data_IF_063622052987
#
_entry.id   IF_063622052987
#
_cell.length_a   1.000
_cell.length_b   1.000
_cell.length_c   1.000
_cell.angle_alpha   90.00
_cell.angle_beta   90.00
_cell.angle_gamma   90.00
#
_symmetry.space_group_name_H-M   'P 1'
#
loop_
_entity.id
_entity.type
_entity.pdbx_description
1 polymer ?
#
# COMPACT_ATOMS: atom_id res chain seq x y z
N UNK A 1 84.97 5.98 24.78
CA UNK A 1 84.17 6.35 25.25
C UNK A 1 82.79 6.25 25.38
N UNK A 2 81.87 5.31 25.37
CA UNK A 2 80.62 5.08 24.65
C UNK A 2 79.26 6.06 26.02
N UNK A 3 79.03 7.04 25.35
CA UNK A 3 78.02 7.81 25.84
C UNK A 3 76.31 6.75 26.07
N UNK A 4 75.96 6.07 26.70
CA UNK A 4 74.17 5.87 26.54
C UNK A 4 73.25 6.68 26.96
N UNK A 5 72.63 7.22 26.03
CA UNK A 5 71.52 7.88 26.27
C UNK A 5 70.30 7.45 26.95
N UNK A 6 69.82 7.27 28.31
CA UNK A 6 68.61 6.74 28.69
C UNK A 6 67.89 7.75 28.34
N UNK A 7 66.63 7.44 27.69
CA UNK A 7 65.64 7.55 27.03
C UNK A 7 64.34 7.36 28.34
N UNK A 8 63.93 8.06 28.98
CA UNK A 8 62.93 8.38 30.28
C UNK A 8 61.59 7.98 29.30
N UNK A 9 61.32 6.76 29.03
CA UNK A 9 59.57 7.25 28.40
C UNK A 9 58.41 7.20 29.61
N UNK A 10 58.22 8.62 29.85
CA UNK A 10 56.78 8.69 31.39
C UNK A 10 56.04 8.14 30.58
N UNK A 11 55.67 7.30 31.03
CA UNK A 11 53.43 6.58 30.35
C UNK A 11 53.10 7.38 30.82
N UNK A 12 52.47 8.33 30.35
CA UNK A 12 51.31 8.89 30.97
C UNK A 12 49.40 7.65 30.75
N UNK A 13 49.63 7.65 32.15
CA UNK A 13 48.29 6.77 32.11
C UNK A 13 46.97 8.12 32.04
N UNK A 14 46.62 8.03 31.10
CA UNK A 14 44.94 8.62 31.14
C UNK A 14 43.85 7.86 31.59
N UNK A 15 43.78 8.18 32.79
CA UNK A 15 42.51 6.96 33.39
C UNK A 15 41.45 7.81 32.49
N UNK A 16 40.60 7.16 32.00
CA UNK A 16 38.97 7.31 31.77
C UNK A 16 38.21 7.52 32.79
N UNK A 17 38.61 8.62 33.53
CA UNK A 17 37.24 9.02 34.64
C UNK A 17 35.87 8.67 33.96
N UNK A 18 35.51 7.24 33.59
CA UNK A 18 34.19 7.04 33.33
C UNK A 18 33.20 7.86 34.63
N UNK A 19 32.60 8.96 34.71
CA UNK A 19 31.77 9.79 35.49
C UNK A 19 30.53 8.06 35.57
N UNK A 20 30.56 7.54 36.82
CA UNK A 20 29.45 7.06 37.05
C UNK A 20 28.11 7.67 37.11
N UNK A 21 27.22 6.68 36.52
CA UNK A 21 25.65 8.04 36.15
C UNK A 21 25.26 7.57 37.97
N UNK A 22 24.81 8.73 38.59
CA UNK A 22 24.75 9.20 39.60
C UNK A 22 23.48 8.29 40.19
N UNK A 23 23.29 7.21 41.26
CA UNK A 23 22.09 6.78 42.02
C UNK A 23 21.66 7.79 42.68
N UNK A 24 20.18 7.70 42.19
CA UNK A 24 19.25 8.87 43.10
C UNK A 24 18.71 8.19 44.21
N UNK A 25 18.35 6.84 43.77
CA UNK A 25 17.68 5.82 45.61
C UNK A 25 18.16 4.23 44.45
N UNK A 26 17.59 3.72 45.97
CA UNK A 26 17.43 2.36 45.38
C UNK A 26 15.86 1.72 45.78
N UNK A 27 15.73 0.56 45.16
CA UNK A 27 14.56 -0.33 45.98
C UNK A 27 14.97 -1.40 45.71
N UNK A 28 14.47 -2.12 46.19
CA UNK A 28 15.09 -3.47 46.22
C UNK A 28 16.13 -4.25 46.01
N UNK A 29 17.40 -3.24 46.90
CA UNK A 29 18.82 -3.36 46.37
C UNK A 29 18.94 -2.92 44.63
N UNK A 30 18.06 -2.79 44.07
CA UNK A 30 18.38 -2.43 42.94
C UNK A 30 18.62 -0.56 42.50
N UNK A 31 19.96 -0.35 42.16
CA UNK A 31 20.14 0.94 42.12
C UNK A 31 18.67 1.86 41.03
N UNK A 32 18.59 3.29 41.37
CA UNK A 32 17.94 3.76 40.14
C UNK A 32 18.92 4.96 39.96
N UNK A 33 18.88 5.04 38.67
CA UNK A 33 20.10 5.85 38.30
C UNK A 33 19.92 7.35 37.96
N UNK A 34 20.13 8.47 37.74
CA UNK A 34 20.09 9.63 37.37
C UNK A 34 19.51 9.80 35.70
N UNK A 35 20.35 9.29 34.60
CA UNK A 35 19.72 8.75 33.68
C UNK A 35 18.22 7.95 33.11
N UNK A 36 17.82 6.85 34.14
CA UNK A 36 16.78 6.77 34.54
C UNK A 36 15.99 7.17 34.88
N UNK A 37 15.72 7.99 35.85
CA UNK A 37 14.94 8.89 35.70
C UNK A 37 14.44 10.49 34.62
N UNK A 38 15.83 10.77 34.41
CA UNK A 38 15.66 11.63 33.19
C UNK A 38 14.81 11.60 32.40
N UNK A 39 15.25 9.96 31.72
CA UNK A 39 14.66 9.24 30.48
C UNK A 39 13.03 8.91 30.82
N UNK A 40 12.93 8.70 31.83
CA UNK A 40 11.30 8.49 31.81
C UNK A 40 10.56 10.28 32.56
N UNK A 41 10.83 11.16 33.26
CA UNK A 41 10.86 12.58 33.40
C UNK A 41 10.27 13.04 31.78
N UNK A 42 11.89 12.80 30.86
CA UNK A 42 11.42 13.63 29.99
C UNK A 42 10.45 13.14 28.31
N UNK A 43 10.11 11.39 28.96
CA UNK A 43 9.35 10.90 28.07
C UNK A 43 7.80 11.49 28.51
N UNK A 44 7.70 11.86 29.82
CA UNK A 44 6.40 12.02 30.65
C UNK A 44 6.08 13.58 30.59
N UNK A 45 6.67 14.64 29.58
CA UNK A 45 6.76 15.69 30.18
C UNK A 45 7.10 16.65 28.88
N UNK A 46 6.19 16.96 28.02
CA UNK A 46 6.31 17.70 26.61
C UNK A 46 7.29 18.89 26.48
N UNK A 47 7.14 19.60 28.08
CA UNK A 47 7.74 20.75 28.66
C UNK A 47 8.30 21.03 29.81
N UNK A 48 9.39 20.06 29.77
CA UNK A 48 10.49 19.59 31.32
C UNK A 48 10.85 20.87 32.01
N UNK A 49 10.29 21.44 33.18
CA UNK A 49 11.01 22.16 34.34
C UNK A 49 11.85 21.51 34.82
N UNK A 50 13.04 22.43 34.99
CA UNK A 50 14.06 21.97 36.17
C UNK A 50 14.19 22.65 37.48
N UNK A 51 13.20 23.37 37.76
CA UNK A 51 13.41 23.99 39.15
C UNK A 51 12.89 23.14 39.95
N UNK A 52 13.52 23.25 41.04
CA UNK A 52 13.43 22.49 42.33
C UNK A 52 12.41 21.69 42.66
N UNK A 53 11.32 22.15 43.33
CA UNK A 53 9.97 22.27 43.33
C UNK A 53 9.18 20.83 42.54
N UNK A 54 9.37 21.36 40.99
CA UNK A 54 9.22 20.38 40.10
C UNK A 54 9.54 18.81 40.14
N UNK A 55 10.94 19.73 40.34
CA UNK A 55 11.87 17.96 40.20
C UNK A 55 11.27 16.97 41.83
N UNK A 56 11.31 17.45 42.55
CA UNK A 56 10.69 16.98 43.87
C UNK A 56 9.45 16.57 43.85
N UNK A 57 9.03 17.14 43.41
CA UNK A 57 7.25 16.39 43.09
C UNK A 57 7.09 15.26 41.98
N UNK A 58 7.90 15.27 41.20
CA UNK A 58 7.97 14.16 40.48
C UNK A 58 8.83 13.01 40.21
N UNK A 59 9.78 13.37 41.73
CA UNK A 59 10.64 12.42 42.23
C UNK A 59 10.09 11.30 42.95
N UNK A 60 8.59 12.45 44.16
CA UNK A 60 8.02 11.12 45.06
C UNK A 60 6.77 10.28 43.75
N UNK A 61 6.56 10.79 42.91
CA UNK A 61 5.25 10.35 41.52
C UNK A 61 6.35 8.80 41.12
N UNK A 62 7.52 9.14 40.98
CA UNK A 62 8.90 8.28 40.31
C UNK A 62 8.71 7.40 41.17
N UNK A 63 8.88 7.87 42.66
CA UNK A 63 9.44 6.72 43.50
C UNK A 63 8.14 5.47 44.18
N UNK A 64 6.66 6.26 43.68
CA UNK A 64 5.46 5.50 44.09
C UNK A 64 5.58 4.68 43.00
N UNK A 65 5.91 5.16 41.61
CA UNK A 65 6.20 4.10 40.58
C UNK A 65 6.91 2.52 41.09
N UNK A 66 8.03 2.81 41.15
CA UNK A 66 9.06 2.09 40.87
C UNK A 66 8.98 1.32 42.10
N UNK A 67 8.34 1.54 43.39
CA UNK A 67 7.72 1.00 43.95
C UNK A 67 6.74 -0.10 43.71
N UNK A 68 5.79 0.25 42.91
CA UNK A 68 4.48 -0.51 42.79
C UNK A 68 5.00 -1.54 41.67
N UNK A 69 6.37 -1.38 40.64
CA UNK A 69 6.74 -2.28 39.91
C UNK A 69 7.59 -3.60 40.49
N UNK A 70 8.39 -3.17 41.25
CA UNK A 70 9.11 -3.54 42.64
C UNK A 70 8.10 -4.54 43.31
N UNK A 71 6.80 -4.54 44.01
CA UNK A 71 5.69 -5.21 44.82
C UNK A 71 5.25 -6.08 42.96
N UNK A 72 4.83 -5.28 42.14
CA UNK A 72 4.30 -6.36 40.93
C UNK A 72 4.92 -7.52 40.30
N UNK A 73 6.42 -7.50 40.16
CA UNK A 73 7.50 -8.56 40.70
C UNK A 73 7.40 -9.25 41.56
N UNK A 74 7.80 -8.61 42.23
CA UNK A 74 7.48 -10.00 43.39
C UNK A 74 6.43 -10.52 43.82
N UNK A 75 4.60 -10.03 43.77
CA UNK A 75 4.37 -11.30 43.72
C UNK A 75 4.09 -11.84 41.95
N UNK A 76 5.00 -11.73 41.38
CA UNK A 76 4.88 -12.73 39.86
C UNK A 76 3.78 -11.63 38.55
N UNK A 77 3.82 -10.63 38.77
CA UNK A 77 2.90 -9.97 37.42
C UNK A 77 3.42 -10.32 36.34
N UNK A 78 4.88 -9.69 36.21
CA UNK A 78 5.90 -10.38 35.06
C UNK A 78 5.87 -11.62 34.75
N UNK A 79 5.73 -12.68 35.28
CA UNK A 79 5.26 -14.09 35.17
C UNK A 79 3.99 -14.30 33.71
N UNK A 80 2.86 -13.31 34.40
CA UNK A 80 1.29 -14.10 33.93
C UNK A 80 1.81 -13.95 32.13
N UNK A 81 0.95 -14.73 32.07
CA UNK A 81 1.00 -15.57 30.31
C UNK A 81 0.85 -14.50 29.47
N UNK A 82 -0.66 -14.10 29.79
CA UNK A 82 -1.22 -12.74 29.69
C UNK A 82 -0.53 -11.63 29.10
N UNK A 83 0.38 -11.27 30.08
CA UNK A 83 0.80 -9.90 30.26
C UNK A 83 2.00 -10.34 29.50
N UNK A 84 3.16 -11.54 29.35
CA UNK A 84 4.11 -11.55 28.41
C UNK A 84 3.56 -11.71 27.12
N UNK A 85 2.44 -12.65 26.87
CA UNK A 85 2.22 -12.01 25.12
C UNK A 85 1.83 -10.54 25.01
N UNK A 86 1.25 -9.76 25.58
CA UNK A 86 0.96 -8.68 25.78
C UNK A 86 1.94 -7.66 24.96
N UNK A 87 3.04 -8.07 25.80
CA UNK A 87 4.20 -7.11 25.91
C UNK A 87 5.39 -7.96 25.06
N UNK A 88 5.11 -9.08 24.37
CA UNK A 88 5.68 -9.70 23.15
C UNK A 88 4.99 -8.83 22.32
N UNK A 89 4.05 -8.94 21.82
CA UNK A 89 2.89 -8.38 20.64
C UNK A 89 2.99 -6.89 20.25
N UNK A 90 3.70 -5.81 21.52
CA UNK A 90 4.04 -4.47 21.90
C UNK A 90 5.79 -4.90 21.44
N UNK A 91 6.40 -5.32 21.67
CA UNK A 91 7.84 -5.40 21.25
C UNK A 91 8.20 -6.00 19.55
N UNK A 92 7.00 -6.46 19.33
CA UNK A 92 7.23 -7.28 17.85
C UNK A 92 6.84 -5.98 17.06
N UNK A 93 5.28 -5.37 17.36
CA UNK A 93 4.82 -3.93 16.75
C UNK A 93 5.95 -2.93 16.92
N UNK A 94 6.78 -2.53 17.88
CA UNK A 94 7.59 -1.60 17.63
C UNK A 94 9.16 -1.89 16.75
N UNK A 95 9.21 -3.50 16.79
CA UNK A 95 10.45 -3.86 15.50
C UNK A 95 10.13 -3.63 14.55
N UNK A 96 9.07 -3.61 13.90
CA UNK A 96 8.67 -3.57 12.79
C UNK A 96 8.99 -3.08 12.03
N UNK A 97 9.17 -1.90 12.11
CA UNK A 97 9.30 -0.57 11.32
C UNK A 97 11.48 -0.62 10.77
N UNK A 98 12.39 -1.35 12.08
CA UNK A 98 13.52 -1.80 11.78
C UNK A 98 13.78 -2.97 11.27
N UNK A 99 12.83 -3.63 10.97
CA UNK A 99 13.22 -4.92 10.38
C UNK A 99 13.03 -5.28 8.98
N UNK A 100 12.81 -3.95 8.09
CA UNK A 100 12.91 -3.63 6.83
C UNK A 100 14.11 -3.39 6.34
N UNK A 101 14.21 -3.26 4.97
CA UNK A 101 15.36 -3.26 3.88
C UNK A 101 15.56 -2.00 3.52
N UNK A 102 16.11 -0.53 4.49
CA UNK A 102 15.73 0.96 3.80
C UNK A 102 16.07 0.81 2.43
N UNK A 103 17.27 0.37 2.19
CA UNK A 103 17.72 0.73 0.74
C UNK A 103 16.25 0.14 -0.33
N UNK A 104 15.81 -1.47 0.07
CA UNK A 104 14.68 -1.40 -1.14
C UNK A 104 13.69 -0.66 -0.90
N UNK A 105 13.30 -0.06 0.45
CA UNK A 105 12.31 0.39 0.54
C UNK A 105 12.55 2.26 -0.26
N UNK A 106 13.30 2.26 -0.02
CA UNK A 106 13.65 3.84 -0.72
C UNK A 106 13.75 3.62 -2.14
N UNK A 107 14.16 2.26 -2.49
CA UNK A 107 14.19 2.14 -4.56
C UNK A 107 12.65 1.79 -4.65
N UNK A 108 11.59 1.50 -3.85
CA UNK A 108 10.37 1.10 -4.37
C UNK A 108 9.46 2.91 -4.28
N UNK A 109 10.09 4.12 -3.06
CA UNK A 109 9.67 5.04 -3.28
C UNK A 109 9.82 5.52 -4.74
N UNK A 110 10.94 5.74 -5.24
CA UNK A 110 11.30 6.45 -6.27
C UNK A 110 10.66 5.54 -7.53
N UNK A 111 10.52 4.01 -7.46
CA UNK A 111 9.81 3.35 -8.35
C UNK A 111 8.25 3.71 -8.94
N UNK A 112 7.52 3.74 -7.46
CA UNK A 112 6.42 4.67 -7.18
C UNK A 112 6.13 6.16 -7.62
N UNK A 113 7.32 6.95 -7.70
CA UNK A 113 6.88 8.26 -7.79
C UNK A 113 7.55 8.14 -9.60
N UNK A 114 7.90 7.42 -9.84
CA UNK A 114 8.25 7.35 -11.74
C UNK A 114 7.32 6.73 -12.18
N UNK A 115 6.45 6.18 -11.82
CA UNK A 115 5.31 5.37 -12.46
C UNK A 115 4.16 6.74 -11.98
N UNK A 116 3.79 7.07 -11.30
CA UNK A 116 3.04 8.95 -11.27
C UNK A 116 3.76 9.78 -12.36
N UNK A 117 4.67 9.77 -12.62
CA UNK A 117 5.15 10.74 -13.88
C UNK A 117 4.70 10.52 -15.41
N UNK A 118 4.03 8.80 -15.27
CA UNK A 118 3.62 8.40 -16.65
C UNK A 118 2.20 7.86 -16.48
N UNK A 119 1.53 7.93 -17.40
CA UNK A 119 0.22 7.57 -17.37
C UNK A 119 0.01 6.45 -18.70
N UNK A 120 -0.34 5.04 -18.12
CA UNK A 120 -0.13 3.79 -19.07
C UNK A 120 -1.79 3.65 -19.04
N UNK A 121 -2.22 3.27 -20.82
CA UNK A 121 -3.36 2.51 -20.70
C UNK A 121 -2.99 0.81 -21.07
N UNK A 122 -3.54 0.01 -20.54
CA UNK A 122 -4.29 -0.94 -20.67
C UNK A 122 -5.31 -1.63 -20.76
N UNK A 123 -5.20 -2.96 -21.50
CA UNK A 123 -6.12 -4.04 -21.64
C UNK A 123 -5.91 -5.28 -20.70
N UNK A 124 -6.73 -5.68 -20.19
CA UNK A 124 -6.86 -7.04 -19.34
C UNK A 124 -7.86 -7.85 -19.70
N UNK A 125 -6.83 -9.36 -19.30
CA UNK A 125 -8.22 -10.38 -19.52
C UNK A 125 -8.25 -10.70 -17.71
N UNK A 126 -8.77 -11.38 -16.95
CA UNK A 126 -9.17 -11.49 -15.72
C UNK A 126 -9.57 -13.46 -15.79
N UNK A 127 -9.31 -14.22 -15.20
CA UNK A 127 -9.66 -15.40 -14.90
C UNK A 127 -10.01 -15.39 -13.13
N UNK A 128 -11.21 -14.86 -12.62
CA UNK A 128 -11.68 -15.04 -11.23
C UNK A 128 -11.41 -16.34 -10.73
N UNK A 129 -10.59 -16.11 -9.13
CA UNK A 129 -10.48 -17.40 -8.58
C UNK A 129 -11.01 -17.14 -7.54
N UNK A 130 -12.02 -17.83 -6.51
CA UNK A 130 -12.81 -17.45 -4.86
C UNK A 130 -11.69 -17.50 -4.29
N UNK A 131 -12.10 -16.92 -3.03
CA UNK A 131 -11.13 -17.12 -1.86
C UNK A 131 -11.27 -18.54 -1.60
N UNK A 132 -9.48 -18.81 -0.95
CA UNK A 132 -9.02 -20.00 -0.55
C UNK A 132 -9.40 -21.05 -2.00
N UNK A 133 -9.10 -21.05 -2.85
CA UNK A 133 -9.55 -21.92 -4.18
C UNK A 133 -8.47 -22.82 -3.82
N UNK A 134 -9.21 -24.57 -4.32
CA UNK A 134 -8.40 -25.58 -4.20
C UNK A 134 -7.16 -25.70 -5.43
N UNK A 135 -6.78 -26.51 -5.16
CA UNK A 135 -5.37 -26.95 -6.69
C UNK A 135 -5.98 -26.99 -8.05
N UNK A 136 -6.74 -27.59 -8.23
CA UNK A 136 -8.06 -28.20 -8.80
C UNK A 136 -8.41 -26.78 -9.88
N UNK A 137 -8.78 -25.63 -9.05
CA UNK A 137 -9.59 -25.08 -9.26
C UNK A 137 -8.40 -23.63 -9.93
N UNK A 138 -7.62 -23.78 -9.27
CA UNK A 138 -6.32 -22.95 -9.31
C UNK A 138 -5.50 -23.67 -11.03
N UNK A 139 -5.30 -24.82 -11.26
CA UNK A 139 -5.07 -25.52 -12.59
C UNK A 139 -5.59 -25.03 -13.56
N UNK A 140 -7.29 -25.25 -13.05
CA UNK A 140 -8.06 -25.04 -14.24
C UNK A 140 -7.79 -23.74 -14.67
N UNK A 141 -8.50 -22.57 -13.46
CA UNK A 141 -8.49 -21.07 -14.31
C UNK A 141 -7.04 -20.86 -15.00
N UNK A 142 -5.98 -21.31 -14.71
CA UNK A 142 -4.52 -20.87 -15.28
C UNK A 142 -4.75 -21.67 -16.39
N UNK A 143 -5.14 -22.64 -16.62
CA UNK A 143 -5.37 -23.33 -18.17
C UNK A 143 -6.25 -23.07 -19.16
N UNK A 144 -7.48 -22.03 -18.36
CA UNK A 144 -8.43 -21.62 -19.30
C UNK A 144 -7.44 -20.27 -20.06
N UNK A 145 -7.02 -19.62 -19.06
CA UNK A 145 -6.06 -18.51 -19.11
C UNK A 145 -5.13 -18.65 -20.31
N UNK A 146 -4.13 -19.89 -20.28
CA UNK A 146 -3.05 -20.02 -21.08
C UNK A 146 -3.79 -20.70 -22.50
N UNK A 147 -5.03 -20.87 -22.74
CA UNK A 147 -5.73 -21.52 -24.02
C UNK A 147 -6.01 -19.60 -24.73
N UNK A 148 -6.79 -18.62 -23.77
CA UNK A 148 -6.69 -17.10 -24.38
C UNK A 148 -5.63 -16.62 -24.74
N UNK A 149 -5.03 -16.84 -24.03
CA UNK A 149 -3.27 -16.27 -24.45
C UNK A 149 -2.74 -16.95 -25.61
N UNK A 150 -2.84 -18.26 -26.43
CA UNK A 150 -2.55 -18.57 -27.10
C UNK A 150 -3.36 -18.33 -28.58
N UNK A 151 -4.63 -18.31 -28.22
CA UNK A 151 -5.44 -17.95 -29.32
C UNK A 151 -4.72 -15.78 -29.97
N UNK A 152 -4.38 -15.45 -28.84
CA UNK A 152 -4.26 -14.00 -29.01
C UNK A 152 -2.49 -13.99 -29.60
N UNK A 153 -1.81 -14.62 -29.52
CA UNK A 153 -0.68 -15.28 -30.11
C UNK A 153 -0.44 -15.44 -31.28
N UNK A 154 -1.73 -16.10 -31.70
CA UNK A 154 -1.95 -16.69 -33.15
C UNK A 154 -3.18 -15.93 -33.92
N UNK A 155 -2.98 -14.42 -33.28
CA UNK A 155 -3.35 -12.96 -34.28
C UNK A 155 -5.22 -13.36 -33.81
N UNK A 156 -5.70 -13.93 -33.17
CA UNK A 156 -6.89 -13.19 -32.37
C UNK A 156 -7.47 -11.72 -31.78
N UNK A 157 -8.37 -10.74 -31.91
CA UNK A 157 -7.93 -9.93 -31.31
C UNK A 157 -8.34 -10.18 -29.78
N UNK A 158 -7.87 -9.00 -29.17
CA UNK A 158 -7.50 -9.24 -27.32
C UNK A 158 -9.20 -8.69 -26.72
N UNK A 159 -9.49 -7.30 -27.59
CA UNK A 159 -10.83 -6.93 -27.26
C UNK A 159 -11.68 -8.11 -27.24
N UNK A 160 -11.97 -8.49 -28.78
CA UNK A 160 -13.03 -9.48 -29.43
C UNK A 160 -13.24 -10.84 -28.02
N UNK A 161 -11.68 -11.06 -27.83
CA UNK A 161 -11.95 -12.37 -26.80
C UNK A 161 -12.53 -11.80 -25.35
N UNK A 162 -11.84 -10.93 -24.97
CA UNK A 162 -12.39 -10.24 -23.75
C UNK A 162 -13.93 -10.02 -23.28
N UNK A 163 -14.11 -9.74 -24.69
CA UNK A 163 -16.06 -9.99 -24.53
C UNK A 163 -16.83 -11.12 -24.65
N UNK A 164 -16.21 -12.49 -25.08
CA UNK A 164 -17.04 -13.28 -24.79
C UNK A 164 -17.64 -14.13 -23.92
N UNK A 165 -18.29 -14.43 -23.41
CA UNK A 165 -18.95 -14.91 -22.50
C UNK A 165 -17.41 -16.10 -21.59
N UNK A 166 -17.00 -16.43 -22.42
CA UNK A 166 -15.69 -17.41 -21.87
C UNK A 166 -14.47 -16.97 -22.04
N UNK A 167 -14.61 -15.87 -22.12
CA UNK A 167 -13.15 -14.50 -22.45
C UNK A 167 -12.37 -14.17 -21.41
N UNK A 168 -13.19 -13.26 -20.46
CA UNK A 168 -12.96 -12.53 -19.43
C UNK A 168 -14.25 -12.56 -18.14
N UNK A 169 -13.22 -12.78 -17.00
CA UNK A 169 -14.43 -12.87 -15.97
C UNK A 169 -14.69 -11.28 -15.03
N UNK A 170 -14.18 -10.28 -15.83
CA UNK A 170 -14.15 -8.59 -15.39
C UNK A 170 -15.23 -8.74 -15.80
N UNK A 171 -16.53 -8.16 -15.49
CA UNK A 171 -17.98 -7.58 -15.46
C UNK A 171 -17.67 -6.62 -16.59
N UNK A 172 -17.08 -5.76 -16.45
CA UNK A 172 -16.77 -4.51 -17.09
C UNK A 172 -16.34 -5.38 -19.34
N UNK A 173 -15.44 -5.92 -18.91
CA UNK A 173 -14.96 -6.39 -20.45
C UNK A 173 -16.24 -7.01 -21.53
N UNK A 174 -17.06 -7.10 -21.32
CA UNK A 174 -18.06 -7.79 -22.45
C UNK A 174 -18.63 -6.17 -22.97
N UNK A 175 -17.97 -4.72 -22.18
CA UNK A 175 -18.37 -3.75 -22.60
C UNK A 175 -17.06 -3.13 -23.51
N UNK A 176 -16.38 -3.14 -22.64
CA UNK A 176 -14.71 -2.00 -22.54
C UNK A 176 -13.69 -3.39 -23.70
N UNK A 177 -13.99 -4.58 -23.64
CA UNK A 177 -12.72 -4.97 -24.63
C UNK A 177 -11.41 -5.68 -23.35
N UNK A 178 -11.88 -5.36 -22.08
CA UNK A 178 -10.78 -5.49 -21.21
C UNK A 178 -9.92 -3.93 -21.19
N UNK A 179 -10.37 -2.34 -21.64
CA UNK A 179 -9.73 -1.46 -21.30
C UNK A 179 -10.15 -0.70 -20.29
N UNK A 180 -8.66 -0.52 -19.70
CA UNK A 180 -9.13 0.08 -18.39
C UNK A 180 -8.91 1.25 -18.30
N UNK A 181 -8.68 1.97 -19.43
CA UNK A 181 -8.04 3.30 -19.27
C UNK A 181 -6.86 3.42 -19.41
N UNK A 182 -6.43 4.90 -18.97
CA UNK A 182 -4.79 5.38 -18.17
C UNK A 182 -5.30 5.17 -16.55
N UNK A 183 -3.87 4.75 -15.96
CA UNK A 183 -3.50 4.83 -14.96
C UNK A 183 -2.09 5.25 -14.17
N UNK A 184 -2.06 5.20 -12.91
CA UNK A 184 -0.98 5.52 -12.39
C UNK A 184 -0.40 4.54 -11.58
N UNK A 185 0.77 4.58 -11.11
CA UNK A 185 0.78 4.29 -9.36
C UNK A 185 -0.17 4.02 -8.64
N UNK A 186 -0.56 3.17 -8.06
CA UNK A 186 -1.16 3.39 -6.43
C UNK A 186 -2.66 3.43 -6.73
N UNK A 187 -2.65 3.11 -8.12
CA UNK A 187 -4.55 3.14 -8.81
C UNK A 187 -4.78 1.44 -8.91
N UNK A 188 -3.75 0.98 -8.84
CA UNK A 188 -4.58 -0.75 -9.24
C UNK A 188 -3.72 -1.40 -8.29
N UNK A 189 -3.84 -2.58 -8.17
CA UNK A 189 -3.16 -3.47 -6.96
C UNK A 189 -1.77 -3.72 -7.42
N UNK A 190 -0.79 -3.80 -6.26
CA UNK A 190 0.85 -3.90 -7.12
C UNK A 190 1.25 -5.13 -7.78
N UNK A 191 0.62 -5.87 -7.75
CA UNK A 191 1.68 -7.03 -8.74
C UNK A 191 1.02 -7.19 -10.15
N UNK A 192 -0.38 -6.37 -10.20
CA UNK A 192 -0.60 -5.76 -11.88
C UNK A 192 -0.29 -4.84 -12.31
N UNK A 193 -0.04 -3.82 -11.27
CA UNK A 193 0.65 -2.20 -11.75
C UNK A 193 2.20 -2.81 -12.38
N UNK A 194 2.78 -3.58 -11.46
CA UNK A 194 4.19 -4.14 -11.95
C UNK A 194 4.19 -4.82 -13.29
N UNK A 195 3.58 -5.70 -13.10
CA UNK A 195 3.57 -5.89 -14.54
C UNK A 195 3.26 -5.09 -15.88
N UNK A 196 1.90 -4.64 -15.45
CA UNK A 196 1.74 -3.35 -16.56
C UNK A 196 3.19 -2.75 -16.92
N UNK A 197 3.71 -1.89 -15.96
CA UNK A 197 4.68 -0.46 -16.33
C UNK A 197 6.26 -1.75 -16.86
N UNK A 198 6.12 -2.76 -16.99
CA UNK A 198 7.41 -3.51 -17.05
C UNK A 198 6.98 -4.13 -18.38
N UNK A 199 5.47 -3.78 -19.53
CA UNK A 199 5.27 -4.35 -20.06
C UNK A 199 5.55 -4.17 -21.49
N UNK A 200 6.15 -4.30 -22.33
CA UNK A 200 6.27 -3.34 -23.62
C UNK A 200 5.17 -3.16 -24.42
N UNK A 201 4.95 -1.91 -25.32
CA UNK A 201 3.71 -1.34 -25.72
C UNK A 201 3.05 -2.30 -26.62
N UNK A 202 2.20 -2.76 -26.72
CA UNK A 202 1.08 -3.12 -28.04
C UNK A 202 1.82 -5.15 -27.74
N UNK A 203 2.69 -5.45 -26.99
CA UNK A 203 3.16 -6.85 -26.03
C UNK A 203 2.24 -7.34 -25.25
N UNK A 204 1.49 -8.71 -25.47
CA UNK A 204 0.82 -9.03 -24.29
C UNK A 204 1.93 -10.01 -23.13
N UNK A 205 1.83 -10.09 -22.21
CA UNK A 205 2.51 -10.18 -20.85
C UNK A 205 2.04 -11.80 -21.15
N UNK A 206 2.97 -11.92 -19.68
CA UNK A 206 2.91 -13.37 -19.47
C UNK A 206 1.86 -13.50 -18.46
N UNK A 207 1.61 -14.65 -18.24
CA UNK A 207 0.37 -15.06 -17.07
C UNK A 207 0.58 -14.75 -15.76
N UNK A 208 -0.24 -13.82 -14.95
CA UNK A 208 0.27 -13.41 -13.25
C UNK A 208 -0.61 -13.45 -13.01
N UNK A 209 -0.54 -13.88 -11.40
CA UNK A 209 -1.76 -13.76 -9.87
C UNK A 209 -1.57 -12.24 -9.13
N UNK A 210 -3.26 -12.36 -8.57
CA UNK A 210 -3.68 -11.29 -7.96
C UNK A 210 -4.09 -11.76 -7.45
N UNK A 211 -4.47 -11.04 -5.97
CA UNK A 211 -5.79 -11.27 -5.32
C UNK A 211 -7.29 -11.87 -5.65
N UNK A 212 -7.39 -11.58 -7.74
CA UNK A 212 -8.70 -11.53 -8.32
C UNK A 212 -8.62 -12.63 -8.90
N UNK A 213 -7.56 -12.92 -8.94
CA UNK A 213 -7.61 -14.33 -9.84
C UNK A 213 -6.18 -14.12 -10.80
N UNK A 214 -5.94 -14.86 -12.45
CA UNK A 214 -4.97 -14.81 -12.97
C UNK A 214 -5.22 -13.72 -13.81
N UNK A 215 -4.34 -12.94 -14.07
CA UNK A 215 -4.08 -12.16 -15.61
C UNK A 215 -3.07 -12.42 -16.97
N UNK A 216 -3.78 -11.61 -18.02
CA UNK A 216 -2.75 -11.63 -18.70
C UNK A 216 -3.23 -9.77 -19.14
N UNK A 217 -2.37 -9.07 -19.62
CA UNK A 217 -2.60 -7.36 -20.07
C UNK A 217 -2.06 -7.37 -21.41
N UNK A 218 -2.21 -6.28 -21.85
CA UNK A 218 -1.93 -5.72 -23.12
C UNK A 218 -1.28 -3.75 -22.85
N UNK A 219 -0.18 -3.60 -22.69
CA UNK A 219 -0.02 -1.74 -22.37
C UNK A 219 -0.75 -1.47 -23.58
N UNK A 220 -1.75 -0.62 -24.13
CA UNK A 220 -1.79 -0.41 -25.69
C UNK A 220 -1.52 1.29 -25.18
N UNK A 221 -0.92 1.91 -24.71
CA UNK A 221 -1.28 3.38 -25.02
C UNK A 221 0.15 3.91 -23.18
N UNK A 222 0.97 5.18 -23.45
CA UNK A 222 1.21 5.69 -22.47
C UNK A 222 1.53 7.02 -23.22
N UNK A 223 1.25 7.49 -21.85
CA UNK A 223 1.37 9.39 -22.16
C UNK A 223 2.02 10.32 -20.67
N UNK A 224 2.58 11.21 -20.57
CA UNK A 224 2.79 12.02 -19.48
C UNK A 224 1.64 12.20 -18.66
N UNK A 225 1.96 12.05 -17.45
CA UNK A 225 1.02 12.63 -16.26
C UNK A 225 0.62 14.05 -16.27
N UNK A 226 -0.61 13.91 -16.10
CA UNK A 226 -1.42 15.15 -16.53
C UNK A 226 -1.79 15.81 -15.02
N UNK A 227 -1.20 15.56 -13.80
CA UNK A 227 -1.86 16.28 -12.36
C UNK A 227 -3.03 15.58 -11.71
N UNK A 228 -3.45 16.37 -10.84
CA UNK A 228 -5.13 15.72 -10.50
C UNK A 228 -6.07 17.15 -11.19
N UNK A 229 -7.06 16.79 -11.52
CA UNK A 229 -8.19 17.30 -11.49
C UNK A 229 -9.39 17.49 -10.08
N UNK A 230 -9.65 18.64 -10.09
CA UNK A 230 -11.21 18.90 -9.09
C UNK A 230 -12.19 19.19 -10.17
N UNK A 231 -12.87 18.63 -10.25
CA UNK A 231 -14.37 19.37 -11.24
C UNK A 231 -15.59 19.14 -10.74
N UNK A 232 -16.48 19.99 -10.88
CA UNK A 232 -18.17 19.50 -10.91
C UNK A 232 -18.49 19.07 -12.17
N UNK A 233 -19.75 18.33 -11.92
CA UNK A 233 -21.01 17.87 -13.30
C UNK A 233 -22.04 18.46 -12.47
N UNK A 234 -23.07 18.51 -14.05
CA UNK A 234 -24.40 18.64 -14.19
C UNK A 234 -24.49 17.13 -14.94
N UNK A 235 -25.61 16.33 -14.45
CA UNK A 235 -25.55 14.93 -14.90
C UNK A 235 -27.24 14.83 -15.22
N UNK A 236 -27.62 15.07 -16.63
CA UNK A 236 -29.28 14.45 -16.78
C UNK A 236 -29.02 13.04 -16.97
N UNK A 237 -29.63 12.39 -16.50
CA UNK A 237 -29.76 10.86 -16.50
C UNK A 237 -30.75 10.35 -17.91
N UNK A 238 -29.31 9.24 -18.33
CA UNK A 238 -30.15 8.33 -19.40
C UNK A 238 -29.64 7.07 -19.26
N UNK A 239 -29.74 6.85 -18.43
CA UNK A 239 -29.01 5.20 -18.32
C UNK A 239 -29.02 4.17 -19.31
N UNK A 240 -27.92 2.91 -19.53
CA UNK A 240 -28.33 2.46 -20.04
C UNK A 240 -29.05 1.07 -19.90
N UNK A 241 -30.55 1.43 -21.22
CA UNK A 241 -31.80 0.62 -21.15
C UNK A 241 -33.13 1.26 -21.25
N UNK A 242 -32.61 2.97 -20.88
CA UNK A 242 -33.46 4.23 -21.32
C UNK A 242 -34.07 3.86 -22.50
N UNK A 243 -35.36 3.95 -22.99
CA UNK A 243 -36.09 3.88 -24.30
C UNK A 243 -35.09 5.02 -25.10
N UNK A 244 -35.55 5.41 -26.49
CA UNK A 244 -35.18 6.11 -27.55
C UNK A 244 -35.56 7.50 -27.44
N UNK A 245 -36.47 7.32 -26.96
CA UNK A 245 -37.26 8.44 -26.41
C UNK A 245 -37.18 9.22 -25.54
N UNK A 246 -36.86 8.51 -24.25
CA UNK A 246 -35.80 9.03 -22.68
C UNK A 246 -34.71 9.32 -23.20
N UNK A 247 -33.78 9.08 -24.00
CA UNK A 247 -32.46 9.61 -24.24
C UNK A 247 -32.68 10.74 -24.82
N UNK A 248 -33.63 10.76 -26.55
CA UNK A 248 -33.44 12.39 -27.12
C UNK A 248 -33.53 13.17 -26.35
N UNK A 249 -35.19 13.36 -25.11
CA UNK A 249 -35.26 14.26 -24.02
C UNK A 249 -34.43 14.41 -23.08
N UNK A 250 -33.44 13.39 -22.77
CA UNK A 250 -32.09 13.82 -22.25
C UNK A 250 -31.35 14.55 -22.26
N UNK A 251 -30.59 14.20 -23.66
CA UNK A 251 -30.04 15.37 -24.82
C UNK A 251 -30.21 16.31 -25.05
N UNK A 252 -31.94 16.24 -25.06
CA UNK A 252 -32.32 18.07 -25.40
C UNK A 252 -32.46 18.86 -24.04
N UNK A 253 -32.69 18.48 -22.75
CA UNK A 253 -32.59 18.84 -22.17
C UNK A 253 -31.08 18.86 -21.67
N UNK A 254 -30.18 18.57 -21.40
CA UNK A 254 -28.83 18.81 -21.39
C UNK A 254 -28.30 20.14 -22.23
N UNK A 255 -28.45 19.58 -23.40
CA UNK A 255 -28.68 20.73 -24.51
C UNK A 255 -28.84 22.41 -24.18
N UNK A 256 -30.44 22.19 -23.90
CA UNK A 256 -30.70 23.48 -23.54
C UNK A 256 -30.39 23.86 -21.79
N UNK A 257 -29.99 23.30 -21.10
CA UNK A 257 -29.10 23.86 -19.94
C UNK A 257 -27.78 24.43 -20.24
N UNK A 258 -26.78 23.66 -21.05
CA UNK A 258 -25.79 24.26 -21.65
C UNK A 258 -25.81 25.97 -22.16
N UNK A 259 -26.83 25.90 -23.13
CA UNK A 259 -26.95 27.02 -23.77
C UNK A 259 -27.63 28.13 -22.55
N UNK A 260 -28.12 27.82 -21.62
CA UNK A 260 -28.48 28.83 -20.20
C UNK A 260 -26.78 29.07 -19.55
N UNK A 261 -26.01 28.00 -19.79
CA UNK A 261 -25.22 28.46 -18.64
C UNK A 261 -24.09 29.25 -19.92
N UNK A 262 -24.47 29.27 -21.29
CA UNK A 262 -23.38 30.00 -22.26
C UNK A 262 -23.76 31.54 -22.66
N UNK A 263 -25.39 31.41 -22.16
CA UNK A 263 -25.87 32.51 -22.30
C UNK A 263 -25.91 33.54 -20.92
N UNK A 264 -24.82 33.21 -19.61
CA UNK A 264 -25.56 33.94 -18.21
C UNK A 264 -26.82 33.66 -18.02
N UNK A 265 -27.83 32.82 -18.43
CA UNK A 265 -29.07 33.21 -18.29
C UNK A 265 -29.55 32.55 -16.84
N UNK A 266 -28.76 31.65 -16.54
CA UNK A 266 -28.76 30.98 -15.04
C UNK A 266 -27.34 30.58 -14.64
N UNK A 267 -26.86 30.80 -13.55
CA UNK A 267 -25.63 29.91 -12.36
C UNK A 267 -25.45 28.43 -12.76
N UNK A 268 -24.01 28.24 -13.07
CA UNK A 268 -23.93 26.90 -12.61
C UNK A 268 -24.58 26.06 -11.24
N UNK A 269 -24.89 26.65 -9.87
CA UNK A 269 -25.24 26.41 -8.72
C UNK A 269 -26.46 26.10 -8.79
N UNK A 270 -27.52 27.49 -9.45
CA UNK A 270 -28.88 27.08 -9.49
C UNK A 270 -29.45 25.65 -10.47
N UNK A 271 -28.65 25.97 -11.34
CA UNK A 271 -28.76 24.83 -12.68
C UNK A 271 -28.30 23.20 -12.11
N UNK A 272 -27.81 23.17 -11.23
CA UNK A 272 -26.89 22.00 -10.41
C UNK A 272 -27.86 21.36 -9.46
N UNK A 273 -28.56 22.31 -8.92
CA UNK A 273 -29.21 22.34 -7.65
C UNK A 273 -30.68 21.83 -8.14
N UNK A 274 -31.41 22.21 -9.32
CA UNK A 274 -32.61 22.30 -9.48
C UNK A 274 -32.96 20.90 -10.94
N UNK A 275 -31.59 20.89 -11.44
CA UNK A 275 -31.69 20.01 -12.47
C UNK A 275 -30.74 19.08 -12.88
N UNK A 276 -29.61 18.50 -11.93
CA UNK A 276 -28.79 17.74 -12.13
C UNK A 276 -29.64 16.38 -11.17
N UNK A 277 -29.58 14.93 -12.02
CA UNK A 277 -29.76 14.24 -11.37
C UNK A 277 -29.10 13.14 -10.93
N UNK A 278 -27.33 13.44 -10.34
CA UNK A 278 -27.07 12.96 -9.45
C UNK A 278 -27.08 13.75 -8.12
N UNK A 279 -27.61 12.90 -7.00
CA UNK A 279 -28.08 13.01 -5.72
C UNK A 279 -27.10 13.12 -5.07
N UNK A 280 -25.65 12.08 -5.61
CA UNK A 280 -24.60 12.11 -4.65
C UNK A 280 -23.53 14.02 -3.91
N UNK A 281 -23.96 14.62 -5.67
CA UNK A 281 -23.11 15.71 -5.71
C UNK A 281 -24.36 17.33 -6.00
N UNK A 282 -25.64 16.85 -6.76
CA UNK A 282 -26.26 18.02 -6.64
C UNK A 282 -26.84 19.22 -5.51
N UNK A 283 -26.80 18.88 -4.38
CA UNK A 283 -26.71 19.93 -3.03
C UNK A 283 -25.53 20.08 -3.09
N UNK A 284 -23.89 19.89 -3.74
CA UNK A 284 -22.65 20.29 -3.26
C UNK A 284 -22.15 20.82 -4.39
N UNK A 285 -23.32 21.89 -5.35
CA UNK A 285 -22.94 22.33 -6.89
C UNK A 285 -22.24 21.26 -7.83
N UNK A 286 -22.71 20.02 -7.72
CA UNK A 286 -22.49 19.34 -8.59
C UNK A 286 -20.46 18.46 -8.22
N UNK A 287 -20.20 18.88 -7.04
CA UNK A 287 -18.74 18.86 -6.50
C UNK A 287 -18.16 17.18 -6.86
N UNK A 288 -16.90 16.73 -7.70
CA UNK A 288 -16.74 15.38 -7.43
C UNK A 288 -15.19 15.55 -6.32
N UNK A 289 -15.11 13.85 -6.15
CA UNK A 289 -13.77 13.35 -5.76
C UNK A 289 -12.61 14.19 -6.78
N UNK A 290 -11.18 14.36 -6.07
CA UNK A 290 -10.45 14.99 -7.03
C UNK A 290 -10.13 13.63 -7.46
N UNK A 291 -9.66 13.52 -9.21
CA UNK A 291 -9.36 11.94 -9.85
C UNK A 291 -8.08 12.40 -10.57
N UNK A 292 -7.41 11.80 -11.20
CA UNK A 292 -6.14 11.79 -12.23
C UNK A 292 -4.87 10.81 -11.65
N UNK A 293 -3.48 11.57 -11.97
CA UNK A 293 -2.61 10.97 -11.07
C UNK A 293 -2.45 10.58 -9.79
N UNK A 294 -2.00 8.84 -9.81
CA UNK A 294 -2.11 8.82 -8.15
C UNK A 294 -3.59 8.90 -7.45
N UNK A 295 -4.51 9.57 -7.41
CA UNK A 295 -5.46 9.50 -6.91
C UNK A 295 -6.45 8.17 -6.89
N UNK A 296 -7.19 7.44 -5.94
CA UNK A 296 -7.85 6.50 -5.66
C UNK A 296 -9.15 6.39 -6.55
N UNK A 297 -9.68 7.50 -6.68
CA UNK A 297 -11.38 8.16 -7.75
C UNK A 297 -10.55 7.91 -9.44
N UNK A 298 -11.40 7.22 -9.85
CA UNK A 298 -11.20 7.19 -11.10
C UNK A 298 -12.66 7.31 -11.71
N UNK A 299 -12.79 8.03 -13.18
CA UNK A 299 -13.37 8.49 -13.75
C UNK A 299 -13.55 7.26 -15.17
N UNK A 300 -15.14 7.31 -15.63
CA UNK A 300 -15.22 6.84 -16.77
C UNK A 300 -13.89 7.63 -17.88
N UNK A 301 -13.14 6.98 -18.79
CA UNK A 301 -12.70 7.42 -19.80
C UNK A 301 -13.20 8.77 -20.25
N UNK A 302 -13.82 9.12 -21.17
CA UNK A 302 -14.33 10.09 -21.62
C UNK A 302 -14.89 10.96 -20.98
N UNK A 303 -15.11 11.28 -20.12
CA UNK A 303 -15.23 12.29 -18.43
C UNK A 303 -13.90 12.75 -17.96
N UNK A 304 -12.85 11.72 -18.15
CA UNK A 304 -11.80 12.11 -17.24
C UNK A 304 -10.87 12.85 -19.23
N UNK A 305 -11.00 12.06 -19.52
CA UNK A 305 -10.28 13.12 -20.75
C UNK A 305 -11.17 14.24 -21.15
N UNK A 306 -12.47 14.93 -20.94
CA UNK A 306 -13.24 15.59 -21.38
C UNK A 306 -12.93 16.77 -20.30
N UNK A 307 -12.87 16.49 -18.79
CA UNK A 307 -12.36 17.33 -17.99
C UNK A 307 -10.62 17.70 -17.81
N UNK A 308 -9.85 16.80 -18.10
CA UNK A 308 -8.56 17.65 -18.76
C UNK A 308 -8.43 17.96 -19.99
N UNK A 309 -8.88 17.89 -20.74
CA UNK A 309 -9.04 18.69 -22.03
C UNK A 309 -9.67 20.32 -22.08
N UNK A 310 -10.00 20.67 -20.79
CA UNK A 310 -10.79 22.09 -20.12
C UNK A 310 -9.60 22.67 -20.28
N UNK A 311 -9.56 24.09 -20.77
CA UNK A 311 -8.15 24.82 -20.81
C UNK A 311 -8.19 25.85 -19.62
N UNK A 312 -9.26 26.12 -18.76
CA UNK A 312 -9.12 27.13 -17.47
C UNK A 312 -9.81 26.74 -16.41
N UNK A 313 -9.42 27.00 -15.46
CA UNK A 313 -10.54 26.93 -14.22
C UNK A 313 -11.51 27.56 -14.47
N UNK A 314 -12.40 27.14 -14.23
CA UNK A 314 -14.06 27.79 -14.63
C UNK A 314 -14.75 27.47 -15.75
N UNK A 315 -13.91 26.61 -16.68
CA UNK A 315 -14.26 26.61 -17.98
C UNK A 315 -15.65 25.21 -17.69
N UNK A 316 -16.34 25.13 -18.73
CA UNK A 316 -17.14 24.30 -19.09
C UNK A 316 -17.39 23.51 -20.50
N UNK A 317 -16.91 22.49 -20.36
CA UNK A 317 -17.38 21.58 -21.23
C UNK A 317 -18.93 21.32 -22.47
N UNK A 318 -18.70 21.00 -23.06
CA UNK A 318 -19.80 20.59 -24.06
C UNK A 318 -20.40 19.58 -23.38
N UNK A 319 -22.00 19.08 -23.34
CA UNK A 319 -22.73 17.95 -22.84
C UNK A 319 -21.70 16.76 -23.79
N UNK A 320 -21.24 15.73 -23.18
CA UNK A 320 -21.26 14.30 -23.19
C UNK A 320 -21.68 13.26 -22.90
N UNK A 321 -21.73 12.06 -23.67
CA UNK A 321 -22.58 10.89 -22.98
C UNK A 321 -22.34 10.05 -22.41
N UNK A 322 -22.11 9.35 -21.55
CA UNK A 322 -21.43 7.97 -20.95
C UNK A 322 -22.68 7.26 -20.43
N UNK A 323 -22.68 5.96 -20.01
CA UNK A 323 -23.41 4.85 -19.89
C UNK A 323 -24.18 5.21 -18.31
N UNK A 324 -24.15 6.30 -17.81
CA UNK A 324 -25.11 7.11 -16.97
C UNK A 324 -25.95 8.13 -17.51
N UNK A 325 -25.80 8.92 -18.24
CA UNK A 325 -26.69 9.58 -19.17
C UNK A 325 -25.68 10.90 -19.74
N UNK A 326 -26.44 11.69 -20.12
CA UNK A 326 -25.28 13.16 -20.41
C UNK A 326 -24.87 13.53 -19.49
N UNK A 327 -23.57 14.53 -19.34
CA UNK A 327 -22.97 15.78 -18.43
C UNK A 327 -22.61 16.77 -19.15
N UNK A 328 -22.60 17.88 -18.54
CA UNK A 328 -21.61 18.90 -18.52
C UNK A 328 -20.39 18.90 -17.62
N UNK A 329 -19.50 19.16 -17.60
CA UNK A 329 -18.76 19.08 -16.95
C UNK A 329 -17.69 20.61 -16.58
N UNK A 330 -17.53 21.25 -15.61
CA UNK A 330 -16.81 22.20 -14.66
C UNK A 330 -15.14 21.75 -14.60
N UNK A 331 -14.52 22.58 -14.87
CA UNK A 331 -13.36 22.56 -14.47
C UNK A 331 -13.18 23.47 -13.26
N UNK A 332 -12.65 22.80 -11.98
CA UNK A 332 -12.70 23.98 -10.77
C UNK A 332 -11.01 24.08 -10.73
N UNK A 333 -10.20 23.06 -10.54
CA UNK A 333 -8.81 23.31 -10.36
C UNK A 333 -8.20 22.27 -10.97
N UNK A 334 -7.13 22.52 -11.48
CA UNK A 334 -6.21 21.57 -12.05
C UNK A 334 -4.53 21.40 -11.16
N UNK A 335 -3.98 20.26 -10.67
CA UNK A 335 -2.77 20.47 -10.18
C UNK A 335 -1.72 19.66 -11.01
N UNK A 336 -1.15 19.98 -11.43
CA UNK A 336 -0.05 19.45 -11.82
C UNK A 336 1.25 18.40 -10.62
N UNK A 337 1.54 17.32 -11.16
CA UNK A 337 2.70 16.39 -10.20
C UNK A 337 3.35 17.50 -9.47
N UNK A 338 3.15 17.42 -8.09
CA UNK A 338 4.58 17.86 -6.93
C UNK A 338 5.57 17.11 -7.87
N UNK A 339 7.38 17.79 -7.49
CA UNK A 339 8.43 16.92 -7.60
C UNK A 339 8.80 15.53 -6.65
N UNK A 340 9.09 14.91 -6.48
CA UNK A 340 10.09 13.98 -6.04
C UNK A 340 9.78 14.23 -4.27
N UNK A 341 10.80 15.25 -4.28
CA UNK A 341 11.36 15.50 -2.65
C UNK A 341 10.01 16.31 -1.92
N UNK A 342 8.79 16.85 -2.83
CA UNK A 342 7.98 17.26 -2.13
C UNK A 342 6.50 15.97 -1.88
N UNK A 343 6.66 15.03 -2.52
CA UNK A 343 5.56 13.91 -2.37
C UNK A 343 6.71 12.75 -1.87
N UNK A 344 7.78 13.04 -1.84
CA UNK A 344 8.80 11.27 -1.18
C UNK A 344 7.94 11.12 0.14
N UNK A 345 7.54 12.50 1.19
CA UNK A 345 6.81 11.68 2.62
C UNK A 345 5.78 10.98 2.17
N UNK A 346 4.61 11.20 1.35
CA UNK A 346 3.60 11.03 1.30
C UNK A 346 3.52 9.49 0.34
N UNK A 347 4.40 9.84 -0.45
CA UNK A 347 4.44 8.57 -1.16
C UNK A 347 4.79 7.36 -0.77
N UNK A 348 5.93 7.78 0.56
CA UNK A 348 6.50 6.55 1.54
C UNK A 348 5.80 6.33 2.46
N UNK A 349 4.58 7.39 2.84
CA UNK A 349 3.34 6.53 3.97
C UNK A 349 2.50 5.50 2.79
N UNK A 350 2.39 5.93 1.58
CA UNK A 350 1.72 5.09 0.87
C UNK A 350 2.50 3.87 0.81
N UNK A 351 3.49 3.69 0.15
CA UNK A 351 4.32 2.27 0.10
C UNK A 351 3.97 1.51 1.40
N UNK A 352 4.63 2.10 2.31
CA UNK A 352 4.48 1.46 3.55
C UNK A 352 2.92 0.61 4.08
N UNK A 353 1.91 1.25 3.26
CA UNK A 353 0.45 0.30 3.29
C UNK A 353 0.25 -0.33 2.35
N UNK A 354 0.87 -0.20 1.36
CA UNK A 354 0.63 -1.15 0.25
C UNK A 354 1.50 -2.51 0.26
N UNK A 355 0.47 -3.29 -0.61
CA UNK A 355 1.10 -4.75 -0.27
C UNK A 355 2.82 -4.48 -1.26
N UNK A 356 3.12 -4.13 -1.95
CA UNK A 356 4.53 -3.46 -1.97
C UNK A 356 5.72 -3.57 -1.27
N UNK A 357 4.81 -3.11 -0.36
CA UNK A 357 6.47 -2.83 1.47
C UNK A 357 6.50 -4.37 1.72
N UNK A 358 5.68 -5.61 1.22
CA UNK A 358 5.92 -6.94 1.50
C UNK A 358 7.60 -7.08 1.17
N UNK A 359 7.95 -6.57 -0.33
CA UNK A 359 9.30 -6.90 -0.92
C UNK A 359 10.19 -6.26 -0.26
N UNK A 360 10.45 -5.08 0.85
CA UNK A 360 11.30 -4.85 1.95
C UNK A 360 11.68 -5.72 2.85
N UNK A 361 10.28 -6.35 3.33
CA UNK A 361 10.65 -7.62 3.94
C UNK A 361 11.61 -8.71 3.92
N UNK A 362 11.07 -9.36 2.03
CA UNK A 362 11.67 -10.37 2.08
C UNK A 362 12.76 -9.82 1.36
N UNK A 363 13.62 -8.62 1.17
CA UNK A 363 14.66 -8.36 0.65
C UNK A 363 15.20 -8.36 1.92
N UNK A 364 15.03 -8.13 3.24
CA UNK A 364 15.31 -8.23 4.65
C UNK A 364 15.94 -9.59 5.28
N UNK A 365 14.47 -10.42 4.71
CA UNK A 365 15.29 -11.94 5.25
C UNK A 365 16.08 -11.97 4.36
N UNK A 366 16.37 -12.43 2.98
CA UNK A 366 17.22 -12.88 2.65
C UNK A 366 18.95 -11.95 2.80
N UNK A 367 18.81 -10.66 3.09
CA UNK A 367 19.54 -10.57 3.43
C UNK A 367 20.57 -11.06 5.19
N UNK A 368 19.39 -11.34 5.82
CA UNK A 368 19.29 -12.29 7.08
C UNK A 368 20.11 -13.25 6.76
N UNK A 369 19.43 -14.17 6.09
CA UNK A 369 19.87 -15.56 5.46
C UNK A 369 21.31 -15.51 5.08
N UNK A 370 21.83 -14.90 4.22
CA UNK A 370 23.18 -14.48 3.41
C UNK A 370 24.40 -13.78 5.35
N UNK A 371 23.62 -13.42 5.61
CA UNK A 371 24.39 -12.55 6.89
C UNK A 371 24.55 -13.82 7.82
N UNK A 372 23.39 -14.76 8.35
CA UNK A 372 23.44 -16.02 9.21
C UNK A 372 23.65 -17.38 8.47
N UNK A 373 24.40 -17.41 7.39
CA UNK A 373 24.92 -18.33 6.52
C UNK A 373 23.63 -19.74 7.03
N UNK A 374 22.45 -19.07 6.18
CA UNK A 374 20.91 -19.93 6.19
C UNK A 374 21.25 -20.98 5.58
N UNK A 375 21.18 -21.89 5.74
CA UNK A 375 21.01 -23.29 4.75
C UNK A 375 19.26 -23.91 4.47
N UNK A 376 18.83 -24.26 3.40
CA UNK A 376 17.19 -24.88 3.65
C UNK A 376 17.47 -26.00 2.62
N UNK A 377 16.67 -26.83 3.61
CA UNK A 377 16.77 -28.20 2.99
C UNK A 377 15.04 -28.86 2.74
N UNK A 378 14.62 -28.13 1.54
CA UNK A 378 13.42 -28.55 1.25
C UNK A 378 13.28 -29.61 0.86
N UNK A 379 14.00 -30.27 0.23
CA UNK A 379 13.58 -32.06 0.43
C UNK A 379 13.58 -32.97 1.45
N UNK A 380 13.67 -32.33 2.58
CA UNK A 380 13.51 -32.78 3.80
C UNK A 380 11.69 -32.24 4.44
N UNK A 381 11.13 -31.49 3.46
CA UNK A 381 9.66 -31.42 3.83
C UNK A 381 8.98 -31.95 3.08
N UNK A 382 9.02 -33.16 2.71
CA UNK A 382 8.60 -34.14 1.95
C UNK A 382 7.66 -35.17 2.86
N UNK A 383 7.93 -35.27 4.09
CA UNK A 383 7.30 -35.59 5.06
C UNK A 383 6.02 -35.21 5.40
N UNK A 384 5.82 -33.46 5.77
CA UNK A 384 5.29 -32.76 6.01
C UNK A 384 3.60 -32.58 4.90
N UNK A 385 4.67 -32.82 3.45
CA UNK A 385 3.56 -32.67 2.53
C UNK A 385 2.61 -34.25 2.47
N UNK A 386 3.14 -35.05 2.68
CA UNK A 386 2.45 -36.16 2.72
C UNK A 386 1.67 -36.61 4.13
N UNK A 387 1.99 -35.84 5.20
CA UNK A 387 1.20 -36.36 6.19
C UNK A 387 0.53 -35.12 6.96
N UNK A 388 0.41 -33.76 6.08
CA UNK A 388 -0.63 -32.87 6.28
C UNK A 388 -1.75 -33.03 6.35
N UNK A 389 -2.87 -32.76 7.04
CA UNK A 389 -4.11 -33.07 6.48
C UNK A 389 -5.33 -31.63 6.16
N UNK A 390 -6.36 -31.72 6.52
CA UNK A 390 -7.30 -30.60 6.58
C UNK A 390 -7.51 -29.93 7.72
N UNK A 391 -7.19 -30.65 9.02
CA UNK A 391 -7.00 -29.99 10.32
C UNK A 391 -6.45 -29.55 10.29
N UNK A 392 -4.91 -29.02 9.90
CA UNK A 392 -4.02 -27.78 9.95
C UNK A 392 -4.67 -26.61 9.75
N UNK A 393 -5.57 -26.70 8.65
CA UNK A 393 -5.85 -25.09 8.81
C UNK A 393 -7.24 -24.91 9.58
N UNK A 394 -7.48 -25.38 10.31
CA UNK A 394 -7.72 -25.07 11.69
C UNK A 394 -7.64 -25.39 13.28
N UNK A 395 -6.31 -25.64 13.06
CA UNK A 395 -5.11 -25.46 14.04
C UNK A 395 -5.46 -26.99 14.91
N UNK A 396 -6.44 -28.12 14.51
CA UNK A 396 -6.39 -29.31 15.19
C UNK A 396 -5.74 -30.35 14.71
N UNK A 397 -4.48 -29.51 13.68
CA UNK A 397 -3.30 -31.27 13.08
C UNK A 397 -2.56 -31.20 14.21
N UNK A 398 -2.84 -32.71 14.94
CA UNK A 398 -1.53 -33.36 15.63
C UNK A 398 -0.61 -33.86 15.13
N UNK A 399 0.66 -33.83 14.61
CA UNK A 399 2.06 -33.98 14.08
C UNK A 399 2.02 -35.56 14.31
N UNK A 400 2.04 -36.35 13.16
CA UNK A 400 2.24 -37.45 13.57
C UNK A 400 3.51 -38.31 14.57
N UNK A 401 4.02 -39.38 14.62
CA UNK A 401 5.30 -39.50 15.18
C UNK A 401 6.36 -39.54 14.29
N UNK A 402 7.39 -38.39 14.80
CA UNK A 402 7.95 -38.07 13.77
C UNK A 402 8.86 -39.27 14.18
N UNK A 403 9.38 -40.14 12.92
CA UNK A 403 10.84 -40.93 12.36
C UNK A 403 11.84 -40.34 12.11
N UNK A 404 12.11 -39.36 11.76
CA UNK A 404 13.08 -38.29 10.76
C UNK A 404 13.87 -37.53 11.86
N UNK A 405 14.74 -37.48 11.94
CA UNK A 405 15.88 -36.45 12.31
C UNK A 405 16.42 -35.51 11.57
N UNK A 406 15.58 -35.27 10.36
CA UNK A 406 16.45 -35.15 9.15
C UNK A 406 16.28 -33.32 9.46
N UNK A 407 17.70 -32.25 8.65
CA UNK A 407 17.67 -31.20 9.26
C UNK A 407 16.87 -30.29 8.11
N UNK A 408 15.68 -28.96 8.39
CA UNK A 408 15.00 -28.54 7.64
C UNK A 408 15.67 -27.75 7.45
N UNK A 409 16.71 -26.71 8.24
CA UNK A 409 17.02 -25.36 8.05
C UNK A 409 18.57 -25.98 8.95
N UNK A 410 19.38 -25.02 8.76
CA UNK A 410 20.43 -24.50 9.44
C UNK A 410 20.40 -22.96 9.72
N UNK A 411 21.10 -22.45 11.14
CA UNK A 411 21.35 -20.90 11.03
C UNK A 411 22.69 -20.68 11.73
N UNK A 412 23.71 -19.77 11.85
CA UNK A 412 24.81 -19.86 11.93
C UNK A 412 25.74 -21.34 12.88
N UNK A 413 25.10 -22.33 11.87
CA UNK A 413 25.66 -23.64 12.03
C UNK A 413 24.70 -24.82 12.71
N UNK A 414 23.74 -24.05 13.71
CA UNK A 414 22.88 -24.88 14.24
C UNK A 414 21.76 -25.75 13.54
N UNK A 415 21.43 -26.83 13.52
CA UNK A 415 20.66 -27.81 12.91
C UNK A 415 18.83 -27.22 13.57
N UNK A 416 17.79 -27.09 12.65
CA UNK A 416 16.54 -26.99 13.36
C UNK A 416 15.90 -28.55 12.34
N UNK A 417 15.61 -29.36 12.81
CA UNK A 417 15.51 -31.00 12.55
C UNK A 417 13.98 -31.10 12.76
N UNK A 418 13.58 -31.85 11.88
CA UNK A 418 11.78 -32.33 12.12
C UNK A 418 11.15 -32.54 13.60
#
# INVERSE_FOLDING_TARGET
>A
MKTQLILFITLFQVAFFHAQDPVLMEVNNVPVTKSEFLQIYLKNNNNPKYDKATLDEYMDLFTRFKLKVAEAENIGYDTIPKLIRELNGYKKQLSLPYLIDSAKNESLVKEAYDRLTQEIRVSHILIKLKQNPSPKDTLAAYNRLLSIKKRIENGEDFASIAKTKNGSDDPSAAKNGGDLGFFTAFQMVYPFEEVAYNSKLGKISDIFKTRFGYHILIRTDERDARGTMKAAHLMVSASKGVNKEETIKAEKKINELYQKLLNKESTWEELVELHSDDPSTNKKGGLLPIFGTGSKTRMIPIFEETAFSLPNDGDISKPIRTEYGYHIIKRIEKKDLKSFEELKKEIQAKVNKDVRSKKTQDSFVEKLKQRYAAKEYPENLQWFYENIDSTYYTGKWKGGKFESNKVLFSLKGIDYKQ
#
